data_IF_347267274263
#
_entry.id   IF_347267274263
#
_cell.length_a   1.000
_cell.length_b   1.000
_cell.length_c   1.000
_cell.angle_alpha   90.00
_cell.angle_beta   90.00
_cell.angle_gamma   90.00
#
_symmetry.space_group_name_H-M   'P 1'
#
loop_
_entity.id
_entity.type
_entity.pdbx_description
1 polymer ?
#
# COMPACT_ATOMS: atom_id res chain seq x y z
N UNK A 1 -12.38 29.20 -27.37
CA UNK A 1 -11.50 27.53 -27.70
C UNK A 1 -11.83 27.05 -25.72
N UNK A 2 -12.15 25.81 -25.63
CA UNK A 2 -12.35 25.46 -24.67
C UNK A 2 -11.49 25.20 -24.06
N UNK A 3 -11.58 25.44 -22.40
CA UNK A 3 -10.15 24.51 -22.03
C UNK A 3 -10.32 22.97 -21.73
N UNK A 4 -9.19 22.27 -21.47
CA UNK A 4 -9.37 21.04 -21.22
C UNK A 4 -8.29 20.65 -19.48
N UNK A 5 -9.36 21.12 -18.73
CA UNK A 5 -8.96 20.47 -17.35
C UNK A 5 -8.35 19.19 -17.27
N UNK A 6 -7.44 18.33 -17.60
CA UNK A 6 -7.56 16.96 -17.01
C UNK A 6 -7.25 17.07 -15.76
N UNK A 7 -8.22 16.73 -15.25
CA UNK A 7 -8.66 15.77 -13.92
C UNK A 7 -8.51 14.62 -13.99
N UNK A 8 -6.95 14.18 -13.76
CA UNK A 8 -6.72 12.50 -13.32
C UNK A 8 -7.31 12.69 -12.15
N UNK A 9 -8.18 12.16 -11.82
CA UNK A 9 -8.44 11.73 -10.25
C UNK A 9 -7.40 10.62 -9.93
N UNK A 10 -6.55 10.89 -9.32
CA UNK A 10 -5.40 10.20 -8.50
C UNK A 10 -6.43 8.93 -7.98
N UNK A 11 -6.28 7.88 -8.44
CA UNK A 11 -7.16 6.46 -8.19
C UNK A 11 -6.28 6.02 -6.91
N UNK A 12 -6.62 6.92 -5.56
CA UNK A 12 -6.46 5.97 -4.14
C UNK A 12 -7.04 5.15 -4.32
N UNK A 13 -6.56 3.97 -2.99
CA UNK A 13 -7.55 3.07 -2.21
C UNK A 13 -8.63 3.71 -1.46
N UNK A 14 -9.40 3.43 -1.66
CA UNK A 14 -11.05 3.91 -0.93
C UNK A 14 -10.58 4.68 0.42
N UNK A 15 -10.78 5.72 0.32
CA UNK A 15 -10.62 6.48 2.07
C UNK A 15 -10.63 6.08 2.99
N UNK A 16 -10.45 5.78 4.30
CA UNK A 16 -10.78 5.26 5.40
C UNK A 16 -11.68 6.00 5.61
N UNK A 17 -12.95 5.46 6.39
CA UNK A 17 -13.90 5.92 7.06
C UNK A 17 -13.24 6.54 8.49
N UNK A 18 -13.60 7.67 8.92
CA UNK A 18 -13.65 8.56 10.19
C UNK A 18 -13.87 7.47 11.17
N UNK A 19 -12.92 7.37 12.26
CA UNK A 19 -13.51 6.44 13.46
C UNK A 19 -13.10 7.66 14.65
N UNK A 20 -14.01 8.21 15.42
CA UNK A 20 -14.10 9.02 16.63
C UNK A 20 -13.14 10.34 15.98
N UNK A 21 -12.81 10.67 17.90
CA UNK A 21 -11.95 11.94 17.84
C UNK A 21 -10.20 11.46 17.89
N UNK A 22 -9.84 10.41 17.14
CA UNK A 22 -8.56 9.89 16.98
C UNK A 22 -8.91 10.05 15.10
N UNK A 23 -7.75 11.00 14.79
CA UNK A 23 -7.83 11.26 13.09
C UNK A 23 -7.27 9.60 12.78
N UNK A 24 -7.60 8.74 11.61
CA UNK A 24 -7.23 8.15 10.86
C UNK A 24 -6.01 8.46 10.24
N UNK A 25 -4.78 8.15 9.97
CA UNK A 25 -3.75 8.44 9.32
C UNK A 25 -3.78 7.33 8.76
N UNK A 26 -4.58 6.94 7.37
CA UNK A 26 -4.45 6.38 6.29
C UNK A 26 -2.82 6.18 5.59
N UNK A 27 -2.76 4.49 6.18
CA UNK A 27 -0.81 4.53 5.77
C UNK A 27 -0.14 4.61 6.60
N UNK A 28 -0.38 5.26 7.47
CA UNK A 28 0.54 5.07 9.15
C UNK A 28 0.71 3.97 10.25
N UNK A 29 -0.55 3.08 9.36
CA UNK A 29 -0.69 1.61 10.34
C UNK A 29 -0.49 1.35 11.86
N UNK A 30 -0.92 3.08 12.79
CA UNK A 30 -0.46 2.95 13.96
C UNK A 30 -1.13 1.82 15.21
N UNK A 31 -2.00 1.39 14.33
CA UNK A 31 -3.07 -0.06 15.30
C UNK A 31 -1.83 -1.50 15.21
N UNK A 32 -0.90 -1.27 14.66
CA UNK A 32 0.28 -2.46 14.15
C UNK A 32 1.46 -2.18 15.48
N UNK A 33 1.71 -3.01 16.47
CA UNK A 33 2.64 -2.48 17.22
C UNK A 33 4.06 -3.16 16.80
N UNK A 34 3.85 -4.14 16.67
CA UNK A 34 5.70 -4.73 15.68
C UNK A 34 6.24 -3.65 15.02
N UNK A 35 7.00 -2.61 15.27
CA UNK A 35 7.93 -1.63 14.71
C UNK A 35 7.96 -1.84 13.17
N UNK A 36 8.64 -3.25 13.36
CA UNK A 36 9.55 -3.32 12.07
C UNK A 36 8.28 -3.60 10.56
N UNK A 37 7.19 -4.66 11.25
CA UNK A 37 5.87 -4.70 10.27
C UNK A 37 5.08 -3.50 10.10
N UNK A 38 5.14 -2.64 10.64
CA UNK A 38 4.63 -1.44 10.42
C UNK A 38 5.57 -0.39 9.33
N UNK A 39 7.14 -0.45 9.86
CA UNK A 39 7.81 0.31 8.67
C UNK A 39 7.69 -0.21 7.20
N UNK A 40 7.16 -1.58 7.12
CA UNK A 40 7.23 -2.30 6.05
C UNK A 40 5.85 -1.91 5.37
N UNK A 41 4.62 -2.18 6.17
CA UNK A 41 3.52 -1.31 5.81
C UNK A 41 3.44 -0.11 5.07
N UNK A 42 3.93 0.75 5.64
CA UNK A 42 4.31 2.33 5.86
C UNK A 42 4.75 2.62 4.38
N UNK A 43 5.97 2.18 4.49
CA UNK A 43 7.16 2.42 3.33
C UNK A 43 6.56 1.99 2.08
N UNK A 44 5.60 0.76 2.16
CA UNK A 44 5.24 -0.14 0.90
C UNK A 44 3.65 0.84 0.23
N UNK A 45 2.85 1.36 1.02
CA UNK A 45 2.19 2.10 0.94
C UNK A 45 2.07 3.62 0.20
N UNK A 46 3.24 4.24 0.82
CA UNK A 46 4.13 5.56 0.22
C UNK A 46 4.17 5.06 -0.99
N UNK A 47 4.99 4.01 -1.25
CA UNK A 47 5.63 3.85 -2.64
C UNK A 47 4.85 3.59 -3.43
N UNK A 48 4.06 2.78 -2.95
CA UNK A 48 2.77 2.55 -4.21
C UNK A 48 1.88 3.56 -4.48
N UNK A 49 1.51 4.54 -3.43
CA UNK A 49 0.81 6.13 -3.50
C UNK A 49 1.85 6.86 -4.56
N UNK A 50 3.14 7.05 -4.25
CA UNK A 50 4.07 7.72 -5.00
C UNK A 50 3.97 7.06 -6.47
N UNK A 51 3.73 5.74 -7.06
CA UNK A 51 4.30 5.25 -8.20
C UNK A 51 2.95 5.20 -8.90
N UNK A 52 1.88 5.96 -8.12
CA UNK A 52 0.06 5.44 -8.62
C UNK A 52 -0.09 4.26 -9.21
N UNK A 53 0.58 3.29 -8.35
CA UNK A 53 0.49 2.07 -9.02
C UNK A 53 -0.63 1.08 -8.19
N UNK A 54 -1.66 1.62 -7.41
CA UNK A 54 -2.51 0.88 -6.69
C UNK A 54 -3.78 0.14 -7.69
N UNK A 55 -4.20 0.12 -8.86
CA UNK A 55 -4.83 -0.32 -9.60
C UNK A 55 -3.92 -1.41 -9.87
N UNK A 56 -2.67 -1.49 -10.56
CA UNK A 56 -2.15 -2.68 -10.64
C UNK A 56 -1.59 -3.61 -9.48
N UNK A 57 -2.06 -2.83 -8.45
CA UNK A 57 -2.09 -3.96 -7.23
C UNK A 57 -3.02 -4.74 -6.40
N UNK A 58 -4.47 -3.88 -7.38
CA UNK A 58 -5.37 -4.70 -7.09
C UNK A 58 -5.71 -6.11 -8.17
N UNK A 59 -4.71 -5.84 -9.41
CA UNK A 59 -5.09 -7.15 -10.22
C UNK A 59 -4.92 -8.58 -9.26
N UNK A 60 -4.80 -9.64 -10.24
CA UNK A 60 -4.65 -10.95 -9.66
C UNK A 60 -3.18 -11.26 -9.70
N UNK A 61 -2.21 -11.06 -8.80
CA UNK A 61 -0.88 -11.45 -9.11
C UNK A 61 -0.56 -13.00 -8.56
N UNK A 62 0.05 -13.75 -8.77
CA UNK A 62 0.27 -14.96 -8.51
C UNK A 62 1.22 -14.92 -7.47
N UNK A 63 2.58 -14.30 -7.92
CA UNK A 63 3.55 -14.11 -6.68
C UNK A 63 4.11 -12.75 -6.80
N UNK A 64 4.07 -11.92 -5.81
CA UNK A 64 4.81 -10.85 -6.08
C UNK A 64 6.54 -10.97 -5.69
N UNK A 65 6.63 -11.68 -5.06
CA UNK A 65 8.06 -12.35 -5.06
C UNK A 65 9.29 -12.62 -6.02
N UNK A 66 8.37 -13.41 -6.87
CA UNK A 66 8.89 -13.71 -8.63
C UNK A 66 8.32 -12.88 -9.82
N UNK A 67 8.05 -12.30 -8.92
CA UNK A 67 7.51 -11.15 -10.10
C UNK A 67 8.28 -10.32 -10.95
N UNK A 68 8.10 -11.01 -12.43
CA UNK A 68 9.31 -9.95 -13.57
C UNK A 68 8.53 -8.88 -14.38
N UNK A 69 7.01 -8.73 -13.60
CA UNK A 69 6.46 -7.19 -13.95
C UNK A 69 7.37 -6.16 -13.68
N UNK A 70 7.66 -4.78 -13.71
CA UNK A 70 8.44 -3.79 -14.29
C UNK A 70 7.65 -2.95 -12.84
N UNK A 71 6.55 -3.20 -12.64
CA UNK A 71 5.78 -2.42 -11.57
C UNK A 71 5.90 -2.34 -10.06
N UNK A 72 6.76 -3.79 -10.21
CA UNK A 72 7.11 -4.54 -9.15
C UNK A 72 8.25 -4.47 -8.28
N UNK A 73 9.25 -4.00 -9.81
CA UNK A 73 10.51 -3.55 -9.22
C UNK A 73 10.52 -2.20 -9.43
N UNK A 74 9.97 -1.65 -9.54
CA UNK A 74 9.69 -0.07 -9.42
C UNK A 74 8.81 0.64 -8.21
N UNK A 75 8.11 -0.36 -7.20
CA UNK A 75 7.36 -0.53 -6.00
C UNK A 75 8.82 -0.79 -5.19
N UNK A 76 9.08 -1.77 -5.39
CA UNK A 76 10.52 -2.28 -4.77
C UNK A 76 11.71 -1.41 -4.61
N UNK A 77 12.10 -0.41 -5.48
CA UNK A 77 12.97 0.40 -5.84
C UNK A 77 12.55 1.37 -4.99
N UNK A 78 11.12 1.86 -5.10
CA UNK A 78 10.79 3.12 -4.16
C UNK A 78 10.76 3.02 -2.73
N UNK A 79 10.37 1.27 -2.58
CA UNK A 79 10.52 1.52 -1.12
C UNK A 79 11.86 1.50 -0.30
N UNK A 80 12.95 0.71 -1.18
CA UNK A 80 14.28 1.39 -0.99
C UNK A 80 14.34 2.26 -0.54
N UNK A 81 14.09 3.86 -1.57
CA UNK A 81 14.41 4.89 -1.60
C UNK A 81 13.84 5.66 -0.08
N UNK A 82 12.80 4.92 -0.23
CA UNK A 82 11.90 5.76 1.62
C UNK A 82 12.58 5.30 2.56
N UNK A 83 13.74 4.00 2.43
CA UNK A 83 14.40 4.26 3.20
C UNK A 83 14.37 2.90 4.15
N UNK A 84 13.73 2.16 3.27
CA UNK A 84 13.17 1.00 3.60
C UNK A 84 14.07 -0.50 2.99
N UNK A 85 15.34 -1.16 3.32
CA UNK A 85 16.02 -1.89 2.21
C UNK A 85 16.11 -3.54 2.92
N UNK A 86 15.10 -3.74 4.04
CA UNK A 86 15.23 -4.78 4.82
C UNK A 86 14.42 -6.14 4.20
N UNK A 87 13.47 -6.36 3.11
CA UNK A 87 12.85 -7.17 2.62
C UNK A 87 14.19 -8.68 2.29
N UNK A 88 13.41 -9.34 2.79
CA UNK A 88 13.78 -10.66 2.17
C UNK A 88 12.87 -11.22 1.03
N UNK A 89 12.87 -11.96 0.09
CA UNK A 89 11.96 -11.69 -0.90
C UNK A 89 10.61 -12.55 -0.05
N UNK A 90 10.27 -13.31 0.47
CA UNK A 90 9.33 -13.98 2.09
C UNK A 90 8.56 -12.74 2.44
N UNK A 91 9.19 -11.58 2.63
CA UNK A 91 8.52 -10.33 2.88
C UNK A 91 8.04 -9.34 2.81
N UNK A 92 8.70 -9.24 1.88
CA UNK A 92 8.48 -8.69 0.84
C UNK A 92 7.02 -8.78 0.02
N UNK A 93 6.75 -10.46 -0.63
CA UNK A 93 5.60 -10.67 -0.56
C UNK A 93 4.72 -11.00 0.43
N UNK A 94 4.85 -11.06 1.36
CA UNK A 94 3.63 -10.89 2.25
C UNK A 94 3.42 -9.01 2.66
N UNK A 95 4.16 -8.25 2.29
CA UNK A 95 4.06 -6.90 2.63
C UNK A 95 2.99 -6.44 1.51
N UNK A 96 3.68 -7.10 0.05
CA UNK A 96 2.47 -6.60 -1.14
C UNK A 96 1.70 -7.71 -1.12
N UNK A 97 1.16 -8.62 -0.32
CA UNK A 97 -0.13 -9.22 -0.47
C UNK A 97 -0.94 -8.12 0.35
N UNK A 98 -0.63 -7.87 1.66
CA UNK A 98 -1.46 -6.76 2.41
C UNK A 98 -1.80 -5.75 1.71
N UNK A 99 -0.92 -5.20 0.98
CA UNK A 99 -1.03 -4.04 -0.23
C UNK A 99 -2.50 -4.77 -1.10
N UNK A 100 -2.14 -5.17 -1.58
CA UNK A 100 -3.01 -6.03 -2.43
C UNK A 100 -4.51 -6.17 -1.69
N UNK A 101 -4.53 -6.20 -0.28
CA UNK A 101 -5.43 -7.01 0.62
C UNK A 101 -6.24 -4.83 0.38
N UNK A 102 -5.68 -4.35 0.78
CA UNK A 102 -6.15 -2.79 1.64
C UNK A 102 -6.39 -2.62 -0.21
N UNK A 103 -5.93 -2.40 -0.83
CA UNK A 103 -6.32 -2.02 -2.71
C UNK A 103 -7.65 -2.41 -2.84
N UNK A 104 -8.04 -3.63 -2.43
CA UNK A 104 -9.25 -4.49 -2.59
C UNK A 104 -10.50 -3.80 -1.95
N UNK A 105 -10.21 -3.79 -0.71
CA UNK A 105 -11.16 -3.28 0.70
C UNK A 105 -10.65 -2.54 1.34
N UNK A 106 -9.75 -1.56 1.12
CA UNK A 106 -9.33 -0.42 1.47
C UNK A 106 -8.88 -0.81 3.32
N UNK A 107 -8.08 0.46 3.91
CA UNK A 107 -7.45 0.12 4.84
C UNK A 107 -8.13 0.04 6.13
N UNK A 108 -9.55 0.11 6.56
CA UNK A 108 -10.43 0.12 7.23
C UNK A 108 -10.45 -1.23 7.85
N UNK A 109 -11.14 -2.20 6.84
CA UNK A 109 -11.22 -3.46 6.90
C UNK A 109 -9.86 -4.20 7.02
N UNK A 110 -8.95 -3.71 6.14
CA UNK A 110 -7.57 -4.62 6.86
C UNK A 110 -7.26 -4.14 8.32
N UNK A 111 -7.38 -2.88 8.86
CA UNK A 111 -7.50 -2.66 10.36
C UNK A 111 -8.55 -3.81 11.43
N UNK A 112 -9.99 -3.78 10.88
CA UNK A 112 -10.51 -4.73 11.51
C UNK A 112 -10.26 -6.20 11.91
N UNK A 113 -9.57 -6.35 10.55
CA UNK A 113 -9.19 -7.75 10.08
C UNK A 113 -7.83 -8.40 11.27
N UNK A 114 -6.96 -7.31 11.09
CA UNK A 114 -5.61 -7.05 11.97
C UNK A 114 -5.82 -7.19 13.50
N UNK A 115 -6.25 -6.33 13.84
CA UNK A 115 -6.82 -6.39 15.85
C UNK A 115 -7.81 -7.41 16.13
N UNK A 116 -8.94 -8.32 15.52
CA UNK A 116 -8.91 -9.73 15.19
C UNK A 116 -8.27 -10.95 15.48
N UNK A 117 -7.40 -10.58 15.39
CA UNK A 117 -6.26 -11.80 15.18
C UNK A 117 -5.80 -12.04 16.44
#
# INVERSE_FOLDING_TARGET
MTSISNNNEISMPPSPPFIGDTQFLGGEFRYIKNSHERTMLVTAYKAIQMTESWDFIKKDIESFTFSEDKIVDLISNKIVELGYCGHSGCSFGYTMRRMQYIARNGENEFMKKYISQ
#
